data_IF_661499384779
#
_entry.id   IF_661499384779
#
_cell.length_a   1.000
_cell.length_b   1.000
_cell.length_c   1.000
_cell.angle_alpha   90.00
_cell.angle_beta   90.00
_cell.angle_gamma   90.00
#
_symmetry.space_group_name_H-M   'P 1'
#
loop_
_entity.id
_entity.type
_entity.pdbx_description
1 polymer ?
#
# COMPACT_ATOMS: atom_id res chain seq x y z
N UNK A 1 -9.30 -14.64 -45.49
CA UNK A 1 -10.44 -13.64 -44.86
C UNK A 1 -9.10 -13.25 -44.07
N UNK A 2 -9.13 -11.64 -43.80
CA UNK A 2 -7.67 -10.78 -43.00
C UNK A 2 -9.18 -10.72 -41.70
N UNK A 3 -9.22 -11.51 -40.66
CA UNK A 3 -9.44 -11.01 -39.66
C UNK A 3 -9.65 -9.76 -39.08
N UNK A 4 -10.09 -8.85 -39.71
CA UNK A 4 -9.86 -7.01 -39.32
C UNK A 4 -10.21 -7.68 -37.42
N UNK A 5 -9.53 -6.70 -36.32
CA UNK A 5 -9.86 -7.08 -35.29
C UNK A 5 -11.12 -6.13 -35.12
N UNK A 6 -11.93 -6.30 -34.04
CA UNK A 6 -12.98 -5.95 -33.64
C UNK A 6 -12.68 -3.99 -33.55
N UNK A 7 -13.79 -3.57 -33.75
CA UNK A 7 -13.76 -2.03 -33.59
C UNK A 7 -13.17 -1.59 -32.15
N UNK A 8 -14.11 -2.17 -30.96
CA UNK A 8 -13.78 -2.11 -29.75
C UNK A 8 -12.50 -2.61 -29.04
N UNK A 9 -11.65 -3.31 -29.78
CA UNK A 9 -10.05 -3.66 -29.56
C UNK A 9 -9.20 -2.09 -30.12
N UNK A 10 -9.66 -1.58 -30.84
CA UNK A 10 -8.95 -0.15 -30.52
C UNK A 10 -9.09 0.60 -30.09
N UNK A 11 -10.36 1.17 -29.44
CA UNK A 11 -10.74 1.36 -28.19
C UNK A 11 -10.20 1.13 -26.87
N UNK A 12 -10.30 -0.26 -26.77
CA UNK A 12 -9.62 -0.72 -25.65
C UNK A 12 -8.57 -0.22 -25.61
N UNK A 13 -7.69 -0.57 -26.72
CA UNK A 13 -6.14 -0.37 -26.38
C UNK A 13 -6.02 1.63 -26.29
N UNK A 14 -6.73 2.17 -27.05
CA UNK A 14 -6.71 3.85 -26.46
C UNK A 14 -7.15 3.82 -24.88
N UNK A 15 -8.19 3.26 -24.91
CA UNK A 15 -8.54 3.25 -23.25
C UNK A 15 -7.17 3.16 -22.41
N UNK A 16 -6.44 1.80 -22.26
CA UNK A 16 -5.14 1.27 -21.92
C UNK A 16 -4.07 2.28 -21.73
N UNK A 17 -3.92 3.13 -23.06
CA UNK A 17 -3.07 3.98 -23.22
C UNK A 17 -3.88 5.28 -22.10
N UNK A 18 -5.06 5.86 -21.82
CA UNK A 18 -5.16 6.69 -21.11
C UNK A 18 -6.35 6.51 -20.54
N UNK A 19 -5.95 5.81 -19.35
CA UNK A 19 -6.65 5.11 -18.27
C UNK A 19 -7.95 6.11 -17.55
N UNK A 20 -7.58 7.47 -17.72
CA UNK A 20 -8.11 8.48 -16.74
C UNK A 20 -9.42 9.36 -17.65
N UNK A 21 -9.19 8.72 -18.76
CA UNK A 21 -9.66 9.44 -20.01
C UNK A 21 -11.09 9.07 -20.35
N UNK A 22 -11.95 9.64 -19.54
CA UNK A 22 -13.51 9.42 -18.81
C UNK A 22 -14.80 8.90 -20.24
N UNK A 23 -14.03 9.75 -21.44
CA UNK A 23 -14.81 9.89 -22.22
C UNK A 23 -14.88 8.61 -23.09
N UNK A 24 -13.37 8.49 -23.12
CA UNK A 24 -13.09 7.63 -24.41
C UNK A 24 -13.62 5.96 -23.69
N UNK A 25 -13.36 5.76 -22.21
CA UNK A 25 -13.74 4.99 -21.64
C UNK A 25 -15.38 4.79 -21.71
N UNK A 26 -16.41 5.70 -21.89
CA UNK A 26 -17.79 5.93 -22.28
C UNK A 26 -17.77 5.22 -23.58
N UNK A 27 -17.43 5.75 -24.36
CA UNK A 27 -17.36 5.26 -25.91
C UNK A 27 -16.66 3.76 -25.87
N UNK A 28 -15.91 3.09 -25.23
CA UNK A 28 -15.57 1.82 -25.03
C UNK A 28 -16.72 0.97 -24.68
N UNK A 29 -17.67 1.49 -23.28
CA UNK A 29 -18.03 0.78 -22.50
C UNK A 29 -19.48 0.68 -23.57
N UNK A 30 -19.65 1.48 -24.20
CA UNK A 30 -21.19 1.22 -25.34
C UNK A 30 -20.76 0.55 -26.57
N UNK A 31 -19.45 0.83 -27.05
CA UNK A 31 -18.98 -0.60 -27.92
C UNK A 31 -19.20 -1.80 -27.28
N UNK A 32 -18.67 -2.10 -26.46
CA UNK A 32 -18.83 -3.16 -25.89
C UNK A 32 -20.23 -4.01 -25.35
N UNK A 33 -21.22 -2.87 -24.99
CA UNK A 33 -22.57 -3.11 -25.01
C UNK A 33 -23.23 -3.90 -26.02
N UNK A 34 -22.88 -3.25 -27.34
CA UNK A 34 -23.14 -3.90 -28.68
C UNK A 34 -22.71 -4.71 -29.10
N UNK A 35 -21.92 -5.60 -28.28
CA UNK A 35 -21.57 -6.61 -28.64
C UNK A 35 -21.44 -7.64 -27.68
N UNK A 36 -22.30 -7.01 -26.42
CA UNK A 36 -22.62 -7.96 -25.02
C UNK A 36 -21.37 -8.41 -24.92
N UNK A 37 -20.27 -7.95 -24.67
CA UNK A 37 -19.06 -7.68 -23.67
C UNK A 37 -19.19 -7.68 -22.54
N UNK A 38 -18.60 -8.91 -21.55
CA UNK A 38 -18.90 -9.42 -20.34
C UNK A 38 -18.23 -7.97 -19.40
N UNK A 39 -17.11 -7.46 -19.72
CA UNK A 39 -16.87 -5.87 -19.16
C UNK A 39 -17.93 -4.98 -19.00
N UNK A 40 -18.54 -4.57 -20.14
CA UNK A 40 -19.95 -4.05 -20.01
C UNK A 40 -20.82 -4.38 -19.25
N UNK A 41 -21.30 -5.78 -19.10
CA UNK A 41 -22.40 -5.90 -17.94
C UNK A 41 -21.65 -5.49 -16.84
N UNK A 42 -20.61 -6.16 -16.20
CA UNK A 42 -20.18 -5.61 -15.59
C UNK A 42 -19.72 -4.23 -14.78
N UNK A 43 -20.00 -3.23 -15.77
CA UNK A 43 -20.19 -1.59 -15.39
C UNK A 43 -21.59 -1.63 -15.43
N UNK A 44 -22.85 -1.79 -15.91
CA UNK A 44 -24.31 -1.64 -15.46
C UNK A 44 -24.77 -2.46 -14.59
N UNK A 45 -24.20 -3.63 -14.69
CA UNK A 45 -24.79 -4.81 -13.07
C UNK A 45 -24.34 -4.33 -12.10
N UNK A 46 -23.23 -4.30 -11.75
CA UNK A 46 -22.26 -4.08 -11.08
C UNK A 46 -22.24 -5.71 -10.55
N UNK A 47 -21.26 -6.12 -9.84
CA UNK A 47 -21.25 -7.33 -9.68
C UNK A 47 -19.56 -8.12 -8.98
N UNK A 48 -19.43 -9.36 -9.21
CA UNK A 48 -18.29 -9.77 -9.31
C UNK A 48 -17.29 -10.22 -10.13
N UNK A 49 -16.33 -9.52 -10.88
CA UNK A 49 -15.45 -10.00 -12.02
C UNK A 49 -15.60 -11.44 -12.25
N UNK A 50 -15.26 -12.04 -12.96
CA UNK A 50 -15.02 -13.37 -13.38
C UNK A 50 -13.30 -13.57 -13.25
N UNK A 51 -12.58 -14.39 -13.38
CA UNK A 51 -11.14 -14.66 -13.32
C UNK A 51 -10.63 -14.52 -15.16
N UNK A 52 -11.95 -15.15 -15.64
CA UNK A 52 -11.92 -14.97 -17.29
C UNK A 52 -11.64 -13.31 -18.27
N UNK A 53 -12.36 -12.34 -16.92
CA UNK A 53 -11.86 -10.88 -17.55
C UNK A 53 -10.67 -10.42 -17.15
N UNK A 54 -9.78 -11.26 -16.69
CA UNK A 54 -8.06 -10.44 -16.41
C UNK A 54 -7.46 -11.27 -17.44
N UNK A 55 -8.59 -11.96 -18.13
CA UNK A 55 -7.52 -12.68 -19.73
C UNK A 55 -5.90 -13.48 -19.32
N UNK A 56 -5.21 -12.80 -19.43
CA UNK A 56 -3.77 -13.30 -19.85
C UNK A 56 -3.32 -12.83 -17.94
N UNK A 57 -3.74 -12.12 -17.58
CA UNK A 57 -3.56 -11.97 -15.97
C UNK A 57 -4.01 -12.92 -14.98
N UNK A 58 -4.38 -13.46 -15.42
CA UNK A 58 -5.36 -15.12 -14.37
C UNK A 58 -4.26 -15.53 -13.94
N UNK A 59 -3.12 -15.80 -14.34
CA UNK A 59 -1.79 -17.12 -14.09
C UNK A 59 -1.43 -16.10 -13.21
N UNK A 60 -1.03 -14.43 -12.96
CA UNK A 60 -0.23 -13.88 -11.88
C UNK A 60 -0.80 -13.21 -11.25
N UNK A 61 -2.38 -13.21 -11.06
CA UNK A 61 -3.00 -12.32 -9.63
C UNK A 61 -3.90 -12.90 -9.17
N UNK A 62 -2.98 -12.96 -7.70
CA UNK A 62 -4.06 -14.02 -6.77
C UNK A 62 -5.63 -13.91 -6.50
N UNK A 63 -6.40 -14.82 -6.42
CA UNK A 63 -7.95 -14.40 -5.96
C UNK A 63 -7.98 -13.37 -4.73
N UNK A 64 -9.07 -13.18 -4.75
CA UNK A 64 -9.49 -11.33 -4.24
C UNK A 64 -9.38 -9.88 -4.92
N UNK A 65 -9.13 -9.97 -6.24
CA UNK A 65 -9.02 -8.96 -7.07
C UNK A 65 -10.27 -8.57 -6.77
N UNK A 66 -10.49 -6.62 -7.41
CA UNK A 66 -11.52 -6.64 -7.56
C UNK A 66 -11.73 -5.57 -9.35
N UNK A 67 -12.85 -5.33 -9.85
CA UNK A 67 -13.31 -4.76 -10.87
C UNK A 67 -14.40 -3.10 -10.56
N UNK A 68 -13.56 -2.41 -11.24
CA UNK A 68 -14.57 -1.23 -11.35
C UNK A 68 -14.83 -0.91 -12.51
N UNK A 69 -15.81 -0.53 -13.05
CA UNK A 69 -16.51 0.11 -14.18
C UNK A 69 -16.05 -1.16 -14.98
N UNK A 70 -15.77 -2.47 -14.92
CA UNK A 70 -15.71 -3.54 -16.18
C UNK A 70 -14.06 -3.78 -15.80
N UNK A 71 -13.03 -2.99 -15.29
CA UNK A 71 -11.83 -3.00 -15.20
C UNK A 71 -11.33 -3.46 -14.08
N UNK A 72 -10.26 -3.69 -13.82
CA UNK A 72 -9.10 -4.66 -13.26
C UNK A 72 -8.53 -3.32 -12.48
N UNK A 73 -8.97 -3.20 -10.85
CA UNK A 73 -9.15 -2.26 -9.85
C UNK A 73 -8.26 -2.53 -8.65
N UNK A 74 -8.14 -3.80 -8.03
CA UNK A 74 -7.41 -4.06 -7.20
C UNK A 74 -6.63 -5.30 -7.05
N UNK A 75 -5.34 -5.45 -7.43
CA UNK A 75 -4.78 -6.84 -7.32
C UNK A 75 -3.88 -6.94 -6.57
N UNK A 76 -3.58 -8.33 -6.40
CA UNK A 76 -2.69 -8.81 -5.62
C UNK A 76 -1.75 -9.93 -6.31
N UNK A 77 -0.55 -9.59 -6.55
CA UNK A 77 0.40 -10.78 -7.21
C UNK A 77 0.61 -11.54 -6.76
N UNK A 78 0.96 -12.87 -7.79
CA UNK A 78 0.99 -14.18 -7.39
C UNK A 78 3.06 -13.89 -7.72
N UNK A 79 3.68 -14.80 -6.70
CA UNK A 79 4.67 -15.18 -7.24
C UNK A 79 5.15 -15.37 -8.89
N UNK A 80 5.84 -14.71 -9.64
CA UNK A 80 6.42 -14.77 -11.32
C UNK A 80 5.49 -13.77 -11.82
N UNK A 81 4.70 -12.75 -11.21
CA UNK A 81 4.19 -12.05 -11.81
C UNK A 81 4.66 -10.74 -13.47
N UNK A 82 6.07 -10.63 -13.16
CA UNK A 82 7.15 -10.63 -13.89
C UNK A 82 7.19 -10.73 -15.34
N UNK A 83 6.96 -11.73 -15.75
CA UNK A 83 6.30 -12.35 -16.56
C UNK A 83 5.42 -11.46 -17.91
N UNK A 84 4.49 -11.08 -16.92
CA UNK A 84 3.35 -10.13 -17.55
C UNK A 84 3.53 -8.60 -17.41
N UNK A 85 4.86 -8.18 -16.58
CA UNK A 85 5.75 -6.98 -16.99
C UNK A 85 4.85 -6.40 -17.82
N UNK A 86 4.82 -4.98 -17.51
CA UNK A 86 4.69 -4.63 -18.92
C UNK A 86 2.98 -4.67 -19.90
N UNK A 87 2.20 -5.36 -19.32
CA UNK A 87 0.83 -5.97 -20.06
C UNK A 87 -0.07 -4.62 -19.98
N UNK A 88 -1.11 -4.04 -20.67
CA UNK A 88 -1.88 -3.19 -20.95
C UNK A 88 -2.39 -3.22 -19.64
N UNK A 89 -3.22 -4.17 -19.78
CA UNK A 89 -4.26 -4.76 -18.81
C UNK A 89 -3.89 -4.19 -17.22
N UNK A 90 -2.66 -4.11 -17.09
CA UNK A 90 -2.09 -3.49 -15.75
C UNK A 90 -2.46 -1.88 -15.77
N UNK A 91 -2.82 -1.48 -16.79
CA UNK A 91 -3.03 0.42 -16.81
C UNK A 91 -4.10 1.02 -15.48
N UNK A 92 -5.45 0.21 -15.39
CA UNK A 92 -6.56 0.23 -14.79
C UNK A 92 -6.04 -0.06 -13.51
N UNK A 93 -4.88 -0.33 -12.82
CA UNK A 93 -4.68 -0.69 -11.39
C UNK A 93 -4.73 0.01 -10.98
N UNK A 94 -5.78 0.53 -9.98
CA UNK A 94 -5.14 1.47 -8.99
C UNK A 94 -4.48 1.37 -7.21
N UNK A 95 -4.92 -0.06 -7.16
CA UNK A 95 -4.68 -0.49 -5.70
C UNK A 95 -4.00 -2.13 -5.98
N UNK A 96 -2.49 -2.44 -5.65
CA UNK A 96 -1.82 -3.23 -5.86
C UNK A 96 -0.98 -3.73 -4.28
N UNK A 97 -1.45 -4.67 -3.92
CA UNK A 97 -0.49 -5.38 -3.47
C UNK A 97 0.66 -6.42 -3.65
N UNK A 98 1.82 -5.85 -3.66
CA UNK A 98 2.95 -6.34 -4.54
C UNK A 98 4.02 -7.01 -3.62
N UNK A 99 3.84 -7.84 -3.13
CA UNK A 99 5.19 -8.46 -2.59
C UNK A 99 5.90 -9.09 -3.81
N UNK A 100 7.13 -8.92 -3.47
CA UNK A 100 8.05 -9.01 -4.81
C UNK A 100 8.07 -8.67 -6.13
N UNK A 101 7.31 -7.66 -6.42
CA UNK A 101 6.79 -6.86 -7.18
C UNK A 101 7.71 -5.89 -8.63
N UNK A 102 9.11 -5.53 -8.10
CA UNK A 102 9.64 -4.37 -8.70
C UNK A 102 9.26 -4.36 -10.03
N UNK A 103 9.37 -5.04 -10.86
CA UNK A 103 9.07 -5.55 -12.41
C UNK A 103 7.72 -4.59 -12.63
N UNK A 104 7.34 -4.96 -12.06
CA UNK A 104 5.23 -4.48 -12.43
C UNK A 104 5.32 -3.03 -11.67
N UNK A 105 4.91 -3.00 -10.28
CA UNK A 105 4.74 -1.81 -9.97
C UNK A 105 5.91 -0.59 -10.48
N UNK A 106 6.84 -1.14 -10.95
CA UNK A 106 7.63 0.95 -11.38
C UNK A 106 7.31 0.51 -13.19
N UNK A 107 6.66 -0.58 -13.59
CA UNK A 107 6.27 -0.51 -15.15
C UNK A 107 5.82 0.76 -15.65
N UNK A 108 6.02 1.76 -16.64
CA UNK A 108 5.43 2.64 -17.63
C UNK A 108 3.89 2.56 -17.61
N UNK A 109 3.53 1.38 -17.82
CA UNK A 109 2.03 0.50 -17.95
C UNK A 109 1.05 1.05 -16.40
N UNK A 110 1.73 1.05 -15.27
CA UNK A 110 0.75 1.07 -14.30
C UNK A 110 0.11 2.96 -14.43
N UNK A 111 -0.16 3.37 -14.62
CA UNK A 111 -0.73 4.67 -15.24
C UNK A 111 -1.81 4.85 -13.87
N UNK A 112 -2.70 3.84 -13.22
CA UNK A 112 -3.63 4.27 -12.75
C UNK A 112 -3.38 3.77 -11.27
N UNK A 113 -2.03 3.62 -10.86
CA UNK A 113 -1.54 3.21 -9.93
C UNK A 113 -1.70 4.29 -8.72
N UNK A 114 -2.42 3.92 -7.65
CA UNK A 114 -2.18 5.23 -6.59
C UNK A 114 -1.77 4.30 -5.08
N UNK A 115 -1.99 3.21 -5.32
CA UNK A 115 -1.95 2.62 -3.65
C UNK A 115 -1.19 1.49 -3.78
N UNK A 116 0.00 1.31 -3.35
CA UNK A 116 0.90 -0.14 -3.59
C UNK A 116 1.42 -0.56 -2.19
N UNK A 117 0.79 -1.74 -1.33
CA UNK A 117 1.13 -2.17 -0.68
C UNK A 117 2.20 -3.18 -0.69
N UNK A 118 3.27 -3.22 0.41
CA UNK A 118 4.25 -4.28 0.27
C UNK A 118 5.59 -4.14 -0.51
N UNK A 119 5.54 -3.44 -1.41
CA UNK A 119 6.50 -3.49 -2.69
C UNK A 119 7.56 -3.83 -2.51
N UNK A 120 8.77 -4.52 -3.03
CA UNK A 120 10.00 -4.46 -3.29
C UNK A 120 10.78 -3.48 -4.15
N UNK A 121 9.59 -2.41 -5.04
CA UNK A 121 11.02 -1.68 -5.86
C UNK A 121 11.50 -0.13 -4.65
N UNK A 122 12.98 0.14 -5.22
CA UNK A 122 13.30 1.49 -4.97
C UNK A 122 11.70 2.33 -5.44
N UNK A 123 12.11 3.63 -4.27
CA UNK A 123 10.87 4.28 -3.81
C UNK A 123 10.71 5.52 -5.01
N UNK A 124 12.25 5.78 -6.29
CA UNK A 124 12.81 6.18 -7.13
C UNK A 124 11.77 5.48 -8.37
N UNK A 125 12.00 3.99 -8.54
CA UNK A 125 11.23 3.97 -9.60
C UNK A 125 9.55 3.27 -9.34
N UNK A 126 9.01 3.91 -8.26
CA UNK A 126 7.90 3.83 -8.20
C UNK A 126 6.85 4.93 -9.28
N UNK A 127 5.80 4.99 -9.42
CA UNK A 127 5.23 6.01 -10.46
C UNK A 127 4.54 7.34 -9.51
N UNK A 128 5.14 8.49 -10.49
CA UNK A 128 4.84 9.70 -9.77
C UNK A 128 3.94 9.95 -9.03
N UNK A 129 2.93 9.40 -9.43
CA UNK A 129 0.91 9.61 -9.20
C UNK A 129 1.00 8.79 -8.15
N UNK A 130 1.28 8.05 -7.56
CA UNK A 130 1.17 7.08 -6.46
C UNK A 130 1.21 8.13 -5.08
N UNK A 131 -0.18 7.99 -4.31
CA UNK A 131 -1.02 8.55 -3.34
C UNK A 131 -0.32 7.87 -2.03
N UNK A 132 -0.64 6.54 -2.24
CA UNK A 132 -0.39 5.71 -0.77
C UNK A 132 0.58 4.69 -1.10
N UNK A 133 1.75 4.52 0.23
CA UNK A 133 2.42 3.80 -0.16
C UNK A 133 2.84 2.60 1.45
N UNK A 134 2.06 1.52 1.31
CA UNK A 134 1.80 0.88 2.43
C UNK A 134 2.80 -0.60 2.85
N UNK A 135 2.63 -0.71 3.96
CA UNK A 135 3.68 -1.50 4.51
C UNK A 135 5.32 -1.87 3.48
N UNK A 136 5.98 -0.44 3.46
CA UNK A 136 7.36 -0.62 2.69
C UNK A 136 8.14 -0.70 3.10
N UNK A 137 9.36 -1.91 3.08
CA UNK A 137 10.44 -2.02 4.02
C UNK A 137 11.71 -0.94 3.35
N UNK A 138 11.85 -0.04 4.07
CA UNK A 138 12.67 1.30 3.59
C UNK A 138 13.95 1.15 3.58
N UNK A 139 14.53 0.50 2.64
CA UNK A 139 16.12 0.88 2.58
C UNK A 139 16.77 2.27 3.02
N UNK A 140 17.72 2.23 3.15
CA UNK A 140 18.36 4.01 3.55
C UNK A 140 18.63 4.86 2.57
N UNK A 141 18.64 4.45 1.59
CA UNK A 141 18.35 4.88 -0.28
C UNK A 141 16.92 5.67 -0.14
N UNK A 142 15.73 4.51 0.24
CA UNK A 142 14.09 4.90 0.18
C UNK A 142 14.23 5.93 1.29
N UNK A 143 14.62 6.05 2.59
CA UNK A 143 14.59 7.02 3.23
C UNK A 143 15.05 8.07 2.73
N UNK A 144 16.30 8.25 2.00
CA UNK A 144 16.51 9.54 1.76
C UNK A 144 15.68 10.13 0.58
N UNK A 145 15.46 9.51 -0.11
CA UNK A 145 14.11 9.89 -1.59
C UNK A 145 13.17 9.70 -0.72
N UNK A 146 12.66 9.45 0.07
CA UNK A 146 11.27 9.79 0.49
C UNK A 146 11.32 11.09 1.46
N UNK A 147 12.63 11.39 2.11
CA UNK A 147 12.76 12.97 2.77
C UNK A 147 12.39 13.84 1.50
N UNK A 148 12.48 14.06 0.26
CA UNK A 148 12.59 14.78 -0.28
C UNK A 148 10.92 14.61 -1.05
N UNK A 149 10.20 16.27 -1.28
CA UNK A 149 8.66 16.42 -1.38
C UNK A 149 8.85 15.93 -2.70
N UNK A 150 10.08 16.09 -3.67
CA UNK A 150 9.84 16.15 -5.48
C UNK A 150 10.03 14.35 -5.65
N UNK A 151 10.15 13.59 -4.49
CA UNK A 151 10.28 12.17 -5.14
C UNK A 151 8.54 11.64 -4.11
N UNK A 152 7.93 11.14 -5.27
CA UNK A 152 6.43 10.97 -5.24
C UNK A 152 5.68 11.98 -5.11
N UNK A 153 5.39 13.08 -5.87
CA UNK A 153 4.86 14.50 -4.90
C UNK A 153 3.20 14.08 -4.78
N UNK A 154 2.54 13.19 -5.15
CA UNK A 154 1.44 13.21 -4.95
C UNK A 154 1.49 12.00 -3.56
N UNK A 155 2.22 11.60 -2.92
CA UNK A 155 1.94 10.66 -1.85
C UNK A 155 1.78 11.44 -0.51
N UNK A 156 0.04 11.25 -0.10
CA UNK A 156 -0.60 11.41 1.22
C UNK A 156 -0.35 10.81 2.12
N UNK A 157 -0.32 9.41 1.94
CA UNK A 157 -0.13 8.35 3.21
C UNK A 157 1.24 7.73 2.92
N UNK A 158 1.87 7.51 4.24
CA UNK A 158 2.86 6.84 4.10
C UNK A 158 3.12 5.79 5.35
N UNK A 159 3.03 4.20 5.19
CA UNK A 159 3.06 3.10 6.06
C UNK A 159 4.53 2.35 5.72
N UNK A 160 5.40 3.04 6.57
CA UNK A 160 7.10 1.84 6.35
C UNK A 160 7.14 1.31 7.77
N UNK A 161 8.32 0.27 7.26
CA UNK A 161 9.22 -0.94 8.41
C UNK A 161 10.26 0.12 7.57
N UNK A 162 10.90 0.68 9.36
CA UNK A 162 12.25 1.59 8.87
C UNK A 162 13.35 1.51 10.31
N UNK A 163 14.39 1.24 10.11
CA UNK A 163 15.34 1.53 11.29
C UNK A 163 15.03 2.61 12.26
N UNK A 164 15.05 2.62 13.79
CA UNK A 164 14.99 3.99 14.47
C UNK A 164 15.38 5.25 14.27
N UNK A 165 16.72 5.05 14.05
CA UNK A 165 17.85 5.67 13.72
C UNK A 165 17.26 6.46 12.74
N UNK A 166 16.89 6.07 11.73
CA UNK A 166 16.36 6.47 10.10
C UNK A 166 15.46 7.53 9.89
N UNK A 167 14.49 7.02 11.25
CA UNK A 167 13.02 7.99 11.22
C UNK A 167 12.74 9.35 11.22
N UNK A 168 14.24 9.96 11.78
CA UNK A 168 14.30 11.67 11.79
C UNK A 168 14.77 12.09 10.12
N UNK A 169 15.18 11.44 9.51
CA UNK A 169 15.60 11.54 8.18
C UNK A 169 13.91 11.68 7.33
N UNK A 170 12.98 11.08 7.65
CA UNK A 170 11.28 11.05 7.22
C UNK A 170 11.07 12.84 7.65
N UNK A 171 11.44 13.29 8.46
CA UNK A 171 10.54 14.52 9.03
C UNK A 171 9.88 15.83 8.29
N UNK A 172 11.14 16.28 6.97
CA UNK A 172 10.89 16.85 6.18
C UNK A 172 9.92 16.56 4.91
N UNK A 173 9.60 15.40 5.25
CA UNK A 173 7.91 14.84 4.03
C UNK A 173 6.83 14.63 5.10
N UNK A 174 6.93 14.66 6.64
CA UNK A 174 5.53 14.80 7.16
C UNK A 174 4.74 15.84 6.80
N UNK A 175 4.89 17.09 7.20
CA UNK A 175 3.79 17.92 6.44
C UNK A 175 3.38 18.08 4.89
N UNK A 176 3.77 17.21 4.22
CA UNK A 176 3.17 17.02 2.74
C UNK A 176 2.41 15.41 3.13
N UNK A 177 1.91 14.78 4.42
CA UNK A 177 1.58 13.74 4.45
C UNK A 177 0.02 13.67 5.11
N UNK A 178 -0.81 13.24 4.83
CA UNK A 178 -2.20 13.13 5.63
C UNK A 178 -2.48 12.05 6.55
N UNK A 179 -1.48 11.12 6.36
CA UNK A 179 -1.33 9.74 7.58
C UNK A 179 -0.02 9.29 7.27
N UNK A 180 1.01 8.29 8.39
CA UNK A 180 2.22 8.44 8.56
C UNK A 180 1.74 7.40 9.44
N UNK A 181 2.57 5.86 9.60
CA UNK A 181 2.51 4.80 10.09
C UNK A 181 3.77 4.39 10.04
N UNK A 182 4.53 4.16 11.22
CA UNK A 182 6.17 4.06 11.67
C UNK A 182 6.10 2.44 11.73
N UNK A 183 6.35 1.25 11.38
CA UNK A 183 6.83 -0.02 12.18
C UNK A 183 8.04 0.26 12.46
N UNK A 184 8.59 0.25 13.28
CA UNK A 184 10.30 0.21 14.05
C UNK A 184 10.95 -1.20 13.71
N UNK A 185 12.11 -1.28 12.97
CA UNK A 185 12.95 -2.53 13.14
C UNK A 185 14.32 -2.32 13.87
N UNK A 186 14.40 -3.32 14.76
CA UNK A 186 15.77 -3.56 15.66
C UNK A 186 15.34 -2.26 16.64
N UNK A 187 14.54 -1.54 16.88
CA UNK A 187 14.35 -0.57 18.08
C UNK A 187 14.70 -1.28 19.51
N UNK A 188 15.41 -1.07 19.94
CA UNK A 188 16.50 -1.03 21.79
C UNK A 188 15.76 -0.15 22.58
N UNK A 189 15.43 -0.53 23.84
CA UNK A 189 14.68 0.34 24.91
C UNK A 189 15.56 1.45 24.64
N UNK A 190 16.82 1.79 24.57
CA UNK A 190 17.89 3.35 24.74
C UNK A 190 17.42 3.99 23.57
N UNK A 191 17.00 3.38 22.28
CA UNK A 191 17.09 4.16 20.94
C UNK A 191 15.47 5.33 21.35
N UNK A 192 14.84 4.45 21.50
CA UNK A 192 13.11 4.99 21.56
C UNK A 192 12.74 6.36 21.85
N UNK A 193 12.69 6.49 23.14
CA UNK A 193 12.50 7.28 23.36
C UNK A 193 12.90 8.88 22.65
N UNK A 194 14.01 8.95 22.24
CA UNK A 194 14.26 10.61 21.47
C UNK A 194 13.35 10.56 20.32
N UNK A 195 13.35 8.90 19.69
CA UNK A 195 12.62 9.25 18.05
C UNK A 195 11.24 9.04 18.13
N UNK A 196 10.36 8.61 19.58
CA UNK A 196 9.37 8.92 19.70
C UNK A 196 8.96 10.71 20.20
N UNK A 197 9.37 11.18 21.38
CA UNK A 197 9.56 12.73 20.84
C UNK A 197 10.17 13.64 19.74
N UNK A 198 10.52 13.02 18.60
CA UNK A 198 11.15 13.86 17.64
C UNK A 198 10.27 13.51 16.57
N UNK A 199 9.37 12.55 16.32
CA UNK A 199 8.20 12.44 15.79
C UNK A 199 7.21 13.10 15.96
N UNK A 200 6.54 13.25 17.35
CA UNK A 200 5.66 13.87 18.32
C UNK A 200 5.73 15.08 17.73
N UNK A 201 6.53 15.07 17.62
CA UNK A 201 6.77 17.47 17.31
C UNK A 201 6.37 17.66 16.04
N UNK A 202 6.14 17.04 15.02
CA UNK A 202 5.71 17.28 13.54
C UNK A 202 4.77 17.38 13.52
N UNK A 203 3.72 17.08 14.52
CA UNK A 203 2.20 17.06 14.18
C UNK A 203 1.02 16.13 13.11
N UNK A 204 1.72 15.30 13.12
CA UNK A 204 0.77 13.97 12.35
C UNK A 204 -0.12 13.73 13.34
N UNK A 205 -1.41 13.58 12.56
CA UNK A 205 -2.57 13.04 13.44
C UNK A 205 -2.93 12.16 13.73
N UNK A 206 -2.53 11.01 13.33
CA UNK A 206 -2.14 9.52 13.76
C UNK A 206 -0.98 8.87 13.35
N UNK A 207 -0.51 8.45 14.46
CA UNK A 207 0.93 7.76 14.66
C UNK A 207 0.44 6.41 15.09
N UNK A 208 1.13 5.49 14.54
CA UNK A 208 1.01 3.85 15.28
C UNK A 208 2.50 3.43 15.25
N UNK A 209 3.01 2.99 16.62
CA UNK A 209 4.49 2.36 16.39
C UNK A 209 4.18 1.22 16.70
N UNK A 210 4.87 0.20 15.29
CA UNK A 210 4.63 -1.31 15.26
C UNK A 210 6.14 -1.65 16.24
N UNK A 211 6.08 -1.66 17.63
CA UNK A 211 7.42 -2.54 18.49
C UNK A 211 7.16 -3.67 18.61
N UNK A 212 7.85 -4.83 18.48
CA UNK A 212 8.02 -6.15 19.09
C UNK A 212 8.11 -5.84 21.13
N UNK A 213 8.21 -4.72 20.82
CA UNK A 213 8.60 -4.57 22.39
C UNK A 213 8.05 -3.70 23.63
N UNK A 214 7.21 -3.80 23.72
CA UNK A 214 5.67 -3.11 25.16
C UNK A 214 6.14 -1.79 25.66
N UNK A 215 7.40 -1.37 26.03
CA UNK A 215 8.04 -0.63 26.54
C UNK A 215 8.18 1.04 26.34
N UNK A 216 7.62 1.49 25.32
CA UNK A 216 7.35 2.54 24.72
C UNK A 216 5.87 3.32 24.90
N UNK A 217 5.19 2.78 25.54
CA UNK A 217 3.39 3.00 25.08
C UNK A 217 3.30 3.97 25.65
N UNK A 218 3.70 4.40 27.29
CA UNK A 218 2.97 5.81 28.18
C UNK A 218 3.46 6.99 27.60
N UNK A 219 4.33 7.13 26.92
CA UNK A 219 4.36 8.62 26.93
C UNK A 219 3.80 9.19 25.61
N UNK A 220 4.01 8.33 24.44
CA UNK A 220 2.88 8.92 23.75
C UNK A 220 1.52 9.00 23.61
N UNK A 221 0.89 8.33 24.56
CA UNK A 221 -0.15 8.27 25.40
C UNK A 221 -0.82 9.83 26.17
N UNK A 222 0.25 9.91 26.77
CA UNK A 222 0.10 11.33 27.62
C UNK A 222 -0.26 12.20 26.41
N UNK A 223 0.25 12.49 25.35
CA UNK A 223 0.14 13.89 24.98
C UNK A 223 -0.99 13.90 23.26
N UNK A 224 -2.03 13.22 23.65
CA UNK A 224 -2.65 12.97 22.19
C UNK A 224 -3.13 11.99 21.21
N UNK A 225 -2.17 11.21 21.16
CA UNK A 225 -1.75 10.10 19.91
C UNK A 225 -2.89 8.89 19.85
N UNK A 226 -3.37 8.56 19.01
CA UNK A 226 -4.09 7.06 18.96
C UNK A 226 -3.39 6.28 19.03
N UNK A 227 -3.11 5.00 20.01
CA UNK A 227 -2.33 3.56 19.92
C UNK A 227 -3.29 2.41 19.82
N UNK A 228 -3.06 1.75 18.55
CA UNK A 228 -3.51 0.07 18.46
C UNK A 228 -2.26 -0.69 18.25
N UNK A 229 -2.56 -1.36 19.35
CA UNK A 229 -1.64 -2.47 19.30
C UNK A 229 -2.31 -3.58 18.58
N UNK A 230 -1.84 -3.30 17.64
CA UNK A 230 -1.66 -4.82 16.33
C UNK A 230 -0.08 -5.48 16.87
N UNK A 231 -0.58 -6.63 17.74
CA UNK A 231 0.04 -8.02 17.53
C UNK A 231 0.15 -8.71 16.14
N UNK A 232 1.24 -7.97 15.42
CA UNK A 232 1.82 -9.10 14.16
C UNK A 232 0.62 -10.26 14.18
N UNK A 233 -0.11 -10.63 13.49
CA UNK A 233 -0.28 -12.14 12.79
C UNK A 233 0.54 -13.06 12.86
N UNK A 234 2.35 -12.65 13.12
CA UNK A 234 2.96 -13.64 13.25
C UNK A 234 3.68 -14.13 15.11
N UNK A 235 2.54 -13.64 15.78
CA UNK A 235 2.63 -14.14 17.37
C UNK A 235 1.71 -15.59 17.72
N UNK A 236 1.22 -15.94 16.52
CA UNK A 236 0.74 -17.33 16.46
C UNK A 236 2.28 -18.13 16.31
N UNK A 237 3.15 -17.74 15.29
CA UNK A 237 4.24 -18.62 14.84
C UNK A 237 5.03 -18.45 15.80
N UNK A 238 5.11 -17.37 16.69
CA UNK A 238 6.03 -17.23 17.85
C UNK A 238 6.35 -18.61 19.25
N UNK A 239 7.69 -18.42 19.26
CA UNK A 239 7.88 -19.14 20.51
C UNK A 239 7.34 -18.82 21.72
N UNK A 240 7.34 -19.59 22.63
CA UNK A 240 6.64 -20.10 23.63
C UNK A 240 7.10 -18.94 24.57
N UNK A 241 8.44 -17.97 24.61
CA UNK A 241 9.53 -17.33 25.26
C UNK A 241 9.02 -16.15 24.90
N UNK A 242 8.69 -15.71 23.16
CA UNK A 242 8.72 -14.34 22.80
C UNK A 242 6.88 -14.48 22.87
N UNK A 243 5.95 -14.62 23.04
CA UNK A 243 4.60 -14.54 23.50
C UNK A 243 4.45 -14.56 25.26
N UNK A 244 5.24 -14.89 26.23
CA UNK A 244 5.53 -14.19 27.12
C UNK A 244 6.29 -13.20 27.75
N UNK A 245 7.20 -12.57 26.97
CA UNK A 245 7.92 -11.45 26.70
C UNK A 245 7.61 -10.73 26.33
N UNK A 246 5.94 -10.84 25.60
CA UNK A 246 5.14 -9.92 24.87
C UNK A 246 3.73 -9.58 25.88
N UNK A 247 3.35 -10.78 26.32
CA UNK A 247 2.24 -10.71 27.81
C UNK A 247 3.16 -10.01 28.35
N UNK A 248 3.94 -10.10 28.77
CA UNK A 248 4.87 -9.58 29.78
C UNK A 248 4.89 -7.99 29.93
N UNK A 249 5.42 -7.37 28.76
CA UNK A 249 5.76 -6.27 28.18
C UNK A 249 4.16 -5.33 28.31
N UNK A 250 2.98 -6.22 27.40
CA UNK A 250 1.55 -5.48 27.63
C UNK A 250 1.20 -5.33 29.24
N UNK A 251 1.32 -6.83 30.40
CA UNK A 251 1.03 -6.92 31.35
C UNK A 251 1.54 -5.19 32.52
N UNK A 252 2.82 -5.39 31.99
CA UNK A 252 3.90 -3.81 32.70
C UNK A 252 2.84 -2.55 32.09
N UNK A 253 2.91 -3.31 30.83
CA UNK A 253 2.04 -1.26 30.28
C UNK A 253 1.06 -1.19 30.84
N UNK A 254 -0.30 -2.11 30.96
CA UNK A 254 -1.44 -1.57 31.59
C UNK A 254 -1.36 -1.29 33.21
N UNK A 255 -0.38 -2.21 33.70
CA UNK A 255 -0.16 -1.57 35.46
C UNK A 255 0.35 -0.24 35.27
N UNK A 256 1.16 0.04 34.00
CA UNK A 256 1.66 1.63 34.32
C UNK A 256 0.66 2.47 34.12
N UNK A 257 -0.45 2.20 33.07
CA UNK A 257 -1.71 3.03 32.94
C UNK A 257 -2.59 3.49 34.13
N UNK A 258 -2.69 2.00 34.69
CA UNK A 258 -3.67 1.80 35.35
C UNK A 258 -3.10 2.91 37.11
N UNK A 259 -2.20 3.08 37.10
CA UNK A 259 -1.04 3.69 37.98
C UNK A 259 -0.87 5.20 37.72
N UNK A 260 -1.43 5.47 36.47
CA UNK A 260 -1.57 6.83 36.16
C UNK A 260 -2.91 6.84 36.37
N UNK A 261 -3.73 6.64 36.21
CA UNK A 261 -5.51 6.89 36.51
C UNK A 261 -5.75 7.49 34.83
N UNK A 262 -5.53 6.29 34.25
CA UNK A 262 -5.96 6.45 32.49
C UNK A 262 -6.70 5.21 32.43
N UNK A 263 -7.95 5.50 32.25
CA UNK A 263 -8.98 4.40 31.79
C UNK A 263 -8.76 3.70 30.99
N UNK A 264 -8.37 1.99 30.59
CA UNK A 264 -8.09 1.76 29.41
C UNK A 264 -9.46 1.41 28.74
#
# INVERSE_FOLDING_TARGET
MSGDAPPWLELQNAMLAEPSNASLRRVLMDALLEVNHPRAKLWLEGGVGTAELLGPLVDVVEPGFTFVEGWLHTARLKAGASRLAGHPLWATVEVLDAAGDSTVSSHPVMKSLRTVSRSSAAVTQLPPQLEHLLEHRVSRADVIALSSVNTLPRLTGLHVVIAADEVASLLPRVAALTSLRVDLVDATPESHPHVVERVYRTGVERMAFGSFQGRLLLEVWRRGASYDWHATRDLHAATAEVRQRVDDAHRFLMWQLRALGVST
#
